data_IF_747004794839
#
_entry.id   IF_747004794839
#
_cell.length_a   1.000
_cell.length_b   1.000
_cell.length_c   1.000
_cell.angle_alpha   90.00
_cell.angle_beta   90.00
_cell.angle_gamma   90.00
#
_symmetry.space_group_name_H-M   'P 1'
#
loop_
_entity.id
_entity.type
_entity.pdbx_description
1 polymer ?
#
# COMPACT_ATOMS: atom_id res chain seq x y z
N UNK A 1 2.49 -7.55 6.50
CA UNK A 1 3.72 -7.41 6.47
C UNK A 1 4.73 -8.40 6.58
N UNK A 2 5.73 -9.51 5.82
CA UNK A 2 6.43 -10.36 6.60
C UNK A 2 7.57 -9.44 7.26
N UNK A 3 8.19 -10.50 8.48
CA UNK A 3 8.88 -9.51 9.12
C UNK A 3 10.50 -9.62 8.51
N UNK A 4 10.74 -8.09 8.48
CA UNK A 4 11.92 -7.08 7.68
C UNK A 4 12.57 -6.90 8.70
N UNK A 5 14.60 -7.53 8.58
CA UNK A 5 15.35 -6.97 9.49
C UNK A 5 16.49 -6.40 8.86
N UNK A 6 17.45 -5.07 9.50
CA UNK A 6 18.46 -4.90 9.21
C UNK A 6 19.40 -5.67 9.22
N UNK A 7 20.32 -6.23 8.33
CA UNK A 7 21.51 -7.14 8.95
C UNK A 7 23.01 -6.71 8.18
N UNK A 8 23.90 -6.96 8.53
CA UNK A 8 25.27 -7.31 7.74
C UNK A 8 25.15 -8.41 7.35
N UNK A 9 25.37 -7.90 5.57
CA UNK A 9 25.96 -9.42 4.77
C UNK A 9 27.50 -9.04 4.00
N UNK A 10 27.62 -9.76 3.17
CA UNK A 10 28.61 -9.88 2.16
C UNK A 10 29.31 -8.81 1.26
N UNK A 11 27.83 -8.14 1.44
CA UNK A 11 28.29 -6.89 0.43
C UNK A 11 27.60 -5.03 1.37
N UNK A 12 28.03 -5.34 2.75
CA UNK A 12 27.60 -4.75 3.37
C UNK A 12 25.73 -4.58 4.01
N UNK A 13 25.69 -3.74 4.57
CA UNK A 13 24.20 -3.78 5.46
C UNK A 13 23.09 -3.83 4.18
N UNK A 14 22.48 -4.47 4.57
CA UNK A 14 20.94 -4.53 3.58
C UNK A 14 19.73 -5.27 4.38
N UNK A 15 18.34 -4.64 4.34
CA UNK A 15 17.54 -5.33 4.41
C UNK A 15 16.93 -7.18 4.00
N UNK A 16 16.35 -7.83 4.74
CA UNK A 16 16.31 -9.20 4.26
C UNK A 16 14.98 -9.21 5.08
N UNK A 17 13.73 -9.84 4.23
CA UNK A 17 12.66 -10.02 5.02
C UNK A 17 12.41 -11.70 4.75
N UNK A 18 11.29 -12.19 5.87
CA UNK A 18 11.17 -13.72 5.56
C UNK A 18 10.14 -14.00 4.66
N UNK A 19 10.14 -15.02 4.12
CA UNK A 19 9.84 -15.70 2.85
C UNK A 19 8.74 -16.05 3.48
N UNK A 20 8.20 -15.98 2.13
CA UNK A 20 6.31 -16.48 2.44
C UNK A 20 6.13 -17.14 1.34
N UNK A 21 5.65 -18.24 1.94
CA UNK A 21 5.46 -19.32 0.96
C UNK A 21 3.89 -19.23 0.45
N UNK A 22 3.77 -19.82 -0.96
CA UNK A 22 2.38 -19.61 -1.76
C UNK A 22 1.32 -20.41 -1.07
N UNK A 23 0.68 -20.11 -2.10
CA UNK A 23 -0.74 -21.10 -1.24
C UNK A 23 -0.66 -22.50 -1.91
N UNK A 24 -0.57 -23.58 -0.96
CA UNK A 24 -0.35 -24.87 -1.67
C UNK A 24 -1.64 -25.23 -3.04
N UNK A 25 -0.69 -26.34 -3.43
CA UNK A 25 -1.72 -27.32 -4.87
C UNK A 25 -2.93 -27.28 -4.51
N UNK A 26 -3.90 -26.66 -5.12
CA UNK A 26 -5.46 -27.40 -4.97
C UNK A 26 -5.96 -26.01 -3.88
N UNK A 27 -5.05 -24.74 -3.00
CA UNK A 27 -6.01 -23.91 -2.49
C UNK A 27 -6.19 -22.86 -3.63
N UNK A 28 -7.60 -22.85 -3.06
CA UNK A 28 -8.19 -21.54 -3.85
C UNK A 28 -7.90 -19.80 -3.00
N UNK A 29 -7.14 -19.93 -3.90
CA UNK A 29 -6.44 -18.58 -3.51
C UNK A 29 -7.52 -17.06 -4.15
N UNK A 30 -7.84 -16.27 -3.24
CA UNK A 30 -8.54 -15.48 -4.57
C UNK A 30 -8.18 -14.43 -5.15
N UNK A 31 -8.47 -14.35 -6.25
CA UNK A 31 -8.11 -13.25 -7.32
C UNK A 31 -8.20 -11.51 -6.64
N UNK A 32 -7.28 -11.38 -6.40
CA UNK A 32 -7.24 -10.12 -5.56
C UNK A 32 -7.14 -8.69 -7.05
N UNK A 33 -6.83 -9.08 -7.60
CA UNK A 33 -6.50 -8.07 -8.80
C UNK A 33 -6.69 -9.02 -10.64
N UNK A 34 -7.71 -7.99 -11.18
CA UNK A 34 -8.45 -8.22 -12.48
C UNK A 34 -7.95 -7.07 -13.40
N UNK A 35 -7.91 -7.54 -14.99
CA UNK A 35 -8.74 -6.49 -16.20
C UNK A 35 -9.91 -6.88 -16.20
N UNK A 36 -10.65 -6.43 -16.40
CA UNK A 36 -11.87 -6.31 -17.28
C UNK A 36 -12.09 -5.72 -18.52
N UNK A 37 -12.98 -6.35 -19.44
CA UNK A 37 -13.70 -5.41 -20.50
C UNK A 37 -14.53 -4.36 -20.56
N UNK A 38 -15.23 -4.72 -18.99
CA UNK A 38 -16.01 -3.29 -18.93
C UNK A 38 -15.63 -2.04 -18.54
N UNK A 39 -16.33 -0.90 -18.65
CA UNK A 39 -15.98 0.35 -17.99
C UNK A 39 -16.47 0.23 -16.77
N UNK A 40 -17.02 -0.51 -15.74
CA UNK A 40 -17.35 -0.52 -14.81
C UNK A 40 -17.42 -1.72 -13.61
N UNK A 41 -16.88 -1.84 -12.37
CA UNK A 41 -16.63 -2.78 -11.97
C UNK A 41 -17.52 -3.95 -11.42
N UNK A 42 -17.55 -5.22 -11.97
CA UNK A 42 -18.54 -6.05 -10.99
C UNK A 42 -18.40 -6.55 -9.89
N UNK A 43 -19.75 -6.64 -9.44
CA UNK A 43 -19.93 -7.18 -8.06
C UNK A 43 -18.54 -8.01 -7.40
N UNK A 44 -18.29 -7.42 -6.28
CA UNK A 44 -17.27 -7.79 -5.29
C UNK A 44 -15.84 -7.19 -5.95
N UNK A 45 -16.16 -6.07 -6.75
CA UNK A 45 -14.68 -5.59 -7.48
C UNK A 45 -14.90 -3.73 -7.14
N UNK A 46 -13.79 -3.10 -7.05
CA UNK A 46 -13.29 -2.09 -7.09
C UNK A 46 -12.42 -1.41 -8.43
N UNK A 47 -12.99 -0.19 -8.94
CA UNK A 47 -12.35 0.35 -10.14
C UNK A 47 -10.86 1.01 -9.98
N UNK A 48 -9.75 0.63 -10.54
CA UNK A 48 -8.52 1.48 -10.26
C UNK A 48 -8.16 2.44 -11.03
N UNK A 49 -8.49 2.28 -12.10
CA UNK A 49 -8.16 3.03 -13.70
C UNK A 49 -8.45 2.20 -14.85
N UNK A 50 -8.24 2.94 -15.80
CA UNK A 50 -7.95 2.18 -17.53
C UNK A 50 -6.57 1.88 -17.47
N UNK A 51 -6.37 0.26 -17.91
CA UNK A 51 -4.64 0.51 -18.32
C UNK A 51 -4.52 -0.21 -19.47
N UNK A 52 -3.92 0.11 -20.04
CA UNK A 52 -3.21 -0.43 -21.01
C UNK A 52 -2.74 -1.86 -21.30
N UNK A 53 -3.48 -2.94 -22.19
CA UNK A 53 -3.50 -4.27 -22.66
C UNK A 53 -2.61 -4.80 -23.53
N UNK A 54 -1.86 -3.63 -24.82
CA UNK A 54 -1.74 -3.87 -25.61
C UNK A 54 -2.31 -3.60 -27.00
N UNK A 55 -1.43 -3.39 -27.80
CA UNK A 55 -2.18 -3.38 -28.83
C UNK A 55 -3.61 -1.90 -29.43
N UNK A 56 -3.42 -1.07 -28.20
CA UNK A 56 -4.08 0.04 -28.09
C UNK A 56 -5.26 -0.08 -27.41
N UNK A 57 -5.50 -1.31 -26.74
CA UNK A 57 -6.47 -1.72 -26.40
C UNK A 57 -6.50 -1.49 -24.61
N UNK A 58 -7.65 -0.81 -24.06
CA UNK A 58 -7.90 -0.26 -22.95
C UNK A 58 -8.64 -1.34 -21.72
N UNK A 59 -8.17 -1.51 -20.84
CA UNK A 59 -8.96 -2.72 -19.64
C UNK A 59 -9.35 -1.96 -18.65
N UNK A 60 -10.27 -2.28 -18.00
CA UNK A 60 -10.56 -1.64 -16.64
C UNK A 60 -9.87 -2.36 -15.43
N UNK A 61 -8.64 -1.74 -15.27
CA UNK A 61 -7.92 -2.49 -13.72
C UNK A 61 -8.73 -2.81 -12.90
N UNK A 62 -9.17 -3.65 -12.08
CA UNK A 62 -9.58 -3.66 -10.66
C UNK A 62 -9.64 -4.53 -9.78
N UNK A 63 -9.47 -3.88 -8.24
CA UNK A 63 -8.99 -4.63 -7.17
C UNK A 63 -10.17 -5.56 -6.72
N UNK A 64 -10.46 -6.77 -5.49
CA UNK A 64 -10.99 -7.05 -5.38
C UNK A 64 -11.55 -6.13 -3.17
N UNK A 65 -12.91 -5.62 -3.33
CA UNK A 65 -12.95 -5.43 -2.40
C UNK A 65 -13.30 -5.85 -1.52
N UNK A 66 -11.65 -6.13 -0.66
CA UNK A 66 -11.57 -6.81 0.12
C UNK A 66 -11.16 -6.53 1.70
N UNK A 67 -11.66 -6.93 2.68
CA UNK A 67 -11.01 -6.09 4.02
C UNK A 67 -9.16 -5.37 4.33
N UNK A 68 -8.96 -6.79 3.77
CA UNK A 68 -7.37 -7.10 3.54
C UNK A 68 -6.32 -5.55 3.10
N UNK A 69 -7.14 -6.13 1.81
CA UNK A 69 -6.61 -5.08 1.10
C UNK A 69 -6.75 -3.52 1.13
N UNK A 70 -7.92 -3.06 1.69
CA UNK A 70 -8.75 -1.79 2.46
C UNK A 70 -7.89 -1.52 3.40
N UNK A 71 -7.04 -2.57 4.15
CA UNK A 71 -6.49 -2.06 5.52
C UNK A 71 -4.65 -1.70 4.27
N UNK A 72 -4.31 -2.45 3.65
CA UNK A 72 -2.70 -1.90 2.74
C UNK A 72 -3.48 -0.36 1.93
N UNK A 73 -4.30 -0.32 1.46
CA UNK A 73 -4.45 0.81 1.05
C UNK A 73 -4.20 1.99 1.97
N UNK A 74 -4.51 1.79 3.10
CA UNK A 74 -4.39 2.91 4.19
C UNK A 74 -2.89 2.87 4.73
N UNK A 75 -2.36 1.91 4.81
CA UNK A 75 -0.41 1.33 5.15
C UNK A 75 0.18 2.00 3.64
N UNK A 76 -0.11 2.11 2.76
CA UNK A 76 0.27 3.29 1.31
C UNK A 76 0.92 4.10 1.60
N UNK A 77 -0.93 4.72 2.06
CA UNK A 77 -1.00 5.96 2.19
C UNK A 77 -0.31 7.23 3.34
N UNK A 78 0.01 6.16 4.45
CA UNK A 78 0.73 6.66 5.91
C UNK A 78 2.11 6.40 4.86
N UNK A 79 2.83 5.64 4.12
CA UNK A 79 3.94 5.44 4.15
C UNK A 79 4.37 6.47 2.47
N UNK A 80 3.51 6.37 2.14
CA UNK A 80 3.88 7.22 0.50
C UNK A 80 4.25 5.87 -0.72
N UNK A 81 3.37 4.80 -0.27
CA UNK A 81 3.92 3.85 -1.20
C UNK A 81 4.04 4.20 -2.57
N UNK A 82 5.41 4.12 -3.55
CA UNK A 82 5.44 4.98 -4.71
C UNK A 82 4.96 3.50 -6.08
N UNK A 83 5.22 2.36 -5.64
CA UNK A 83 5.18 1.51 -6.28
C UNK A 83 4.35 0.12 -5.69
N UNK A 84 3.18 -0.01 -5.30
CA UNK A 84 2.29 -0.74 -5.31
C UNK A 84 1.55 -2.14 -5.91
N UNK A 85 2.04 -3.02 -6.48
CA UNK A 85 2.16 -3.49 -7.86
C UNK A 85 1.43 -4.82 -7.61
N UNK A 86 0.31 -6.09 -8.15
CA UNK A 86 -0.13 -6.53 -8.17
C UNK A 86 0.84 -7.69 -7.20
N UNK A 87 2.29 -7.99 -8.22
CA UNK A 87 3.31 -8.83 -7.85
C UNK A 87 3.71 -8.78 -5.91
N UNK A 88 3.14 -7.44 -5.69
CA UNK A 88 3.56 -6.99 -4.08
C UNK A 88 2.71 -7.65 -3.48
N UNK A 89 1.65 -8.35 -3.70
CA UNK A 89 0.24 -8.76 -2.79
C UNK A 89 0.86 -10.14 -3.01
N UNK A 90 0.71 -11.01 -1.47
CA UNK A 90 0.93 -12.58 -1.56
C UNK A 90 -0.74 -12.97 -0.32
N UNK A 91 -1.33 -13.85 -1.17
CA UNK A 91 -2.09 -14.85 -0.72
C UNK A 91 -1.30 -15.55 -0.08
N UNK A 92 -1.73 -15.88 1.69
CA UNK A 92 -1.06 -17.08 2.01
C UNK A 92 -1.81 -17.93 2.42
N UNK A 93 -0.96 -19.05 2.83
CA UNK A 93 -2.02 -20.32 3.75
C UNK A 93 -2.67 -19.79 5.00
N UNK A 94 -4.26 -20.13 5.25
CA UNK A 94 -5.32 -19.75 6.04
C UNK A 94 -5.61 -18.19 5.88
N UNK A 95 -5.54 -17.91 4.50
CA UNK A 95 -6.53 -16.64 4.16
C UNK A 95 -5.54 -15.21 4.93
N UNK A 96 -4.50 -15.66 4.78
CA UNK A 96 -3.75 -14.50 5.14
C UNK A 96 -3.28 -14.04 3.70
N UNK A 97 -2.64 -12.45 4.02
CA UNK A 97 -2.45 -11.12 2.98
C UNK A 97 -1.30 -10.85 2.84
N UNK A 98 0.07 -10.85 2.38
CA UNK A 98 1.48 -10.07 2.48
C UNK A 98 1.32 -9.12 1.76
N UNK A 99 1.57 -7.55 2.29
CA UNK A 99 2.07 -6.70 0.79
C UNK A 99 3.93 -7.00 1.27
N UNK A 100 4.70 -7.12 0.17
CA UNK A 100 5.83 -7.27 0.58
C UNK A 100 6.43 -5.72 -0.48
N UNK A 101 7.85 -5.33 -0.82
CA UNK A 101 8.18 -4.42 -1.30
C UNK A 101 7.93 -3.43 -1.35
N UNK A 102 8.46 -2.77 -0.18
CA UNK A 102 8.50 -1.51 0.72
C UNK A 102 9.94 -0.07 0.17
N UNK A 103 10.25 -0.96 -0.36
CA UNK A 103 12.01 -0.14 -0.94
C UNK A 103 11.65 1.21 -1.71
N UNK A 104 10.33 1.50 -1.96
CA UNK A 104 9.98 3.01 -2.38
C UNK A 104 8.80 3.46 -1.74
N UNK A 105 9.13 3.79 -0.11
CA UNK A 105 8.15 4.29 0.38
C UNK A 105 8.88 5.57 1.35
N UNK A 106 8.57 6.46 2.02
CA UNK A 106 8.26 7.54 3.01
C UNK A 106 8.73 8.27 2.05
N UNK A 107 9.15 8.66 0.80
CA UNK A 107 9.44 10.14 0.29
C UNK A 107 8.88 11.37 1.00
N UNK A 108 9.64 12.15 1.02
CA UNK A 108 8.78 13.29 1.61
C UNK A 108 7.76 14.29 0.73
N UNK A 109 7.75 14.13 -0.51
CA UNK A 109 7.02 14.82 -1.43
C UNK A 109 5.51 13.61 -1.82
N UNK A 110 4.77 14.40 -2.19
CA UNK A 110 3.53 12.78 -2.48
C UNK A 110 3.85 12.12 -3.36
N UNK A 111 4.29 11.24 -3.55
CA UNK A 111 4.47 9.99 -4.31
C UNK A 111 3.77 8.37 -3.91
N UNK A 112 2.29 9.07 -3.81
CA UNK A 112 1.76 7.39 -3.22
C UNK A 112 1.00 6.95 -5.06
N UNK A 113 1.81 5.51 -5.02
CA UNK A 113 1.19 5.12 -6.29
C UNK A 113 0.92 3.63 -5.68
N UNK A 114 -0.55 3.34 -6.10
CA UNK A 114 -0.94 2.22 -5.61
C UNK A 114 -1.93 1.55 -6.92
N UNK A 115 -2.27 -0.19 -6.33
CA UNK A 115 -3.15 -0.45 -7.64
C UNK A 115 -4.44 -0.55 -6.70
N UNK A 116 -4.20 -0.15 -5.42
CA UNK A 116 -5.55 -0.07 -3.99
C UNK A 116 -6.53 1.54 -4.32
N UNK A 117 -6.76 2.05 -5.21
CA UNK A 117 -7.46 2.80 -5.66
C UNK A 117 -8.82 3.28 -5.72
N UNK A 118 -8.87 1.78 -5.95
CA UNK A 118 -10.55 1.40 -5.54
C UNK A 118 -11.32 1.91 -4.84
N UNK A 119 -10.96 2.57 -3.21
CA UNK A 119 -11.56 3.14 -2.27
C UNK A 119 -11.54 4.55 -2.27
N UNK A 120 -10.35 5.26 -3.86
CA UNK A 120 -10.54 6.98 -3.49
C UNK A 120 -11.36 7.95 -2.80
N UNK A 121 -11.45 8.57 -1.97
CA UNK A 121 -12.30 9.71 -1.38
C UNK A 121 -13.62 9.11 -0.61
N UNK A 122 -13.53 7.43 -0.35
CA UNK A 122 -14.40 6.52 0.60
C UNK A 122 -13.37 7.09 1.95
N UNK A 123 -14.70 6.90 2.78
CA UNK A 123 -14.72 7.14 4.12
C UNK A 123 -13.41 6.22 5.13
N UNK A 124 -12.45 6.63 5.42
CA UNK A 124 -11.79 5.56 6.22
C UNK A 124 -12.69 4.65 7.40
N UNK A 125 -12.34 3.44 7.57
CA UNK A 125 -13.17 2.65 8.35
C UNK A 125 -13.12 2.93 9.69
N UNK A 126 -13.61 3.04 10.77
CA UNK A 126 -13.35 3.19 11.87
C UNK A 126 -12.58 2.65 12.62
N UNK A 127 -11.69 0.99 12.10
CA UNK A 127 -10.71 0.74 12.11
C UNK A 127 -9.41 1.14 11.74
N UNK A 128 -9.55 1.78 10.66
CA UNK A 128 -8.22 2.41 10.21
C UNK A 128 -8.03 3.76 11.08
N UNK A 129 -9.01 5.01 11.55
CA UNK A 129 -9.44 5.70 12.33
C UNK A 129 -8.71 5.75 13.50
N UNK A 130 -8.98 4.45 14.10
CA UNK A 130 -8.82 4.20 15.24
C UNK A 130 -6.85 3.70 15.46
N UNK A 131 -6.64 2.84 14.61
CA UNK A 131 -4.98 2.79 14.33
C UNK A 131 -4.06 4.15 14.00
N UNK A 132 -4.67 4.75 12.62
CA UNK A 132 -4.33 6.00 12.52
C UNK A 132 -3.99 7.04 13.87
N UNK A 133 -4.54 6.84 15.07
CA UNK A 133 -4.68 7.60 16.06
C UNK A 133 -3.40 7.17 17.04
N UNK A 134 -3.60 5.94 17.33
CA UNK A 134 -2.62 5.59 17.87
C UNK A 134 -1.20 5.71 17.61
N UNK A 135 -1.15 5.04 15.97
CA UNK A 135 0.16 6.02 15.08
C UNK A 135 0.65 7.51 15.55
N UNK A 136 -0.27 8.36 14.94
CA UNK A 136 -0.12 9.54 15.00
C UNK A 136 0.54 9.77 16.67
N UNK A 137 -0.05 9.21 17.80
CA UNK A 137 0.62 9.59 19.24
C UNK A 137 1.98 9.08 19.33
N UNK A 138 2.04 7.72 18.68
CA UNK A 138 3.56 6.85 18.63
C UNK A 138 4.75 7.71 17.51
N UNK A 139 4.54 8.81 16.92
CA UNK A 139 4.78 9.23 15.90
C UNK A 139 5.59 10.73 16.61
N UNK A 140 4.54 11.31 17.81
CA UNK A 140 4.73 12.41 18.89
C UNK A 140 6.39 12.40 18.76
N UNK A 141 6.59 13.79 18.90
CA UNK A 141 7.76 14.38 19.22
C UNK A 141 8.43 13.34 20.71
N UNK A 142 9.62 12.73 20.74
CA UNK A 142 10.10 11.82 22.21
C UNK A 142 9.50 10.74 21.91
N UNK A 143 7.98 10.55 21.28
CA UNK A 143 8.14 9.04 21.19
C UNK A 143 8.86 7.72 20.87
N UNK A 144 8.83 6.60 21.28
CA UNK A 144 9.50 5.57 21.25
C UNK A 144 9.86 5.33 19.29
N UNK A 145 8.23 5.40 18.48
CA UNK A 145 8.51 5.19 17.33
C UNK A 145 9.14 6.12 16.34
N UNK A 146 8.79 7.04 16.82
CA UNK A 146 9.54 8.76 16.35
C UNK A 146 10.65 8.70 16.82
N UNK A 147 11.24 8.47 17.56
CA UNK A 147 12.73 8.49 17.82
C UNK A 147 13.50 7.13 17.09
N UNK A 148 12.53 6.15 17.12
CA UNK A 148 13.44 4.78 15.78
C UNK A 148 13.42 5.34 15.00
N UNK A 149 12.13 5.69 13.78
CA UNK A 149 12.23 6.29 12.73
C UNK A 149 12.98 7.48 12.65
N UNK A 150 13.51 8.26 13.19
CA UNK A 150 15.01 9.56 13.17
C UNK A 150 16.15 8.78 13.12
N UNK A 151 16.15 7.94 12.85
CA UNK A 151 17.62 6.79 12.94
C UNK A 151 17.44 6.20 11.82
N UNK A 152 16.30 5.45 10.97
CA UNK A 152 16.33 5.26 9.45
C UNK A 152 15.78 6.19 8.31
N UNK A 153 15.42 6.94 9.07
CA UNK A 153 14.62 7.99 7.51
C UNK A 153 15.17 9.38 7.87
N UNK A 154 14.83 10.51 7.05
CA UNK A 154 15.70 11.58 7.10
C UNK A 154 15.00 12.61 8.05
N UNK A 155 14.89 13.27 8.57
CA UNK A 155 13.51 14.71 9.58
C UNK A 155 12.66 14.65 8.37
N UNK A 156 13.02 15.34 7.17
CA UNK A 156 11.67 15.81 6.09
C UNK A 156 10.78 14.78 5.69
N UNK A 157 11.27 13.39 5.77
CA UNK A 157 10.37 12.08 5.63
C UNK A 157 9.48 12.15 6.94
N UNK A 158 10.30 12.25 8.22
CA UNK A 158 9.56 11.82 9.38
C UNK A 158 8.16 12.96 9.32
N UNK A 159 8.55 14.54 9.19
CA UNK A 159 7.47 15.63 9.17
C UNK A 159 6.74 15.05 8.40
N UNK A 160 7.05 14.94 6.60
CA UNK A 160 5.96 14.12 5.95
C UNK A 160 4.90 13.52 6.58
N UNK A 161 5.43 12.02 6.76
CA UNK A 161 4.64 11.11 7.57
C UNK A 161 4.00 11.29 8.37
N UNK A 162 4.12 12.62 9.32
CA UNK A 162 3.40 12.86 10.59
C UNK A 162 2.47 13.72 10.09
N UNK A 163 2.51 14.40 9.03
CA UNK A 163 1.71 15.16 8.25
C UNK A 163 0.30 14.36 7.35
N UNK A 164 0.80 13.52 6.46
CA UNK A 164 0.07 12.50 6.16
C UNK A 164 -0.77 11.89 7.33
N UNK A 165 -0.49 11.50 8.36
CA UNK A 165 -1.35 10.65 9.37
C UNK A 165 -2.18 11.85 9.68
N UNK A 166 -1.77 12.48 9.87
CA UNK A 166 -2.90 14.22 10.55
C UNK A 166 -3.54 14.55 9.25
N UNK A 167 -3.57 14.39 7.94
CA UNK A 167 -4.12 14.62 7.29
C UNK A 167 -5.59 13.57 6.63
N UNK A 168 -5.12 12.45 7.14
CA UNK A 168 -5.72 11.48 7.03
C UNK A 168 -6.77 11.01 8.46
N UNK A 169 -6.70 11.74 9.25
CA UNK A 169 -7.75 11.72 10.33
C UNK A 169 -7.74 13.00 10.12
N UNK A 170 -7.80 14.19 9.85
CA UNK A 170 -8.16 15.01 9.90
C UNK A 170 -9.86 15.29 8.71
N UNK A 171 -9.29 14.59 7.35
CA UNK A 171 -9.84 14.22 6.47
C UNK A 171 -11.16 12.86 6.47
N UNK A 172 -10.88 12.04 7.26
CA UNK A 172 -12.03 10.70 7.51
C UNK A 172 -11.92 10.34 5.91
N UNK A 173 -11.15 10.22 5.14
CA UNK A 173 -10.98 9.52 3.68
C UNK A 173 -9.78 9.49 3.18
N UNK A 174 -10.11 8.09 2.45
CA UNK A 174 -9.05 7.24 1.66
C UNK A 174 -8.45 8.96 0.56
N UNK A 175 -7.49 8.80 -0.05
CA UNK A 175 -6.83 9.69 -0.73
C UNK A 175 -7.04 9.17 -1.92
N UNK A 176 -6.98 10.77 -2.75
CA UNK A 176 -7.21 10.91 -4.13
C UNK A 176 -5.69 10.94 -4.61
N UNK A 177 -5.80 10.00 -6.06
CA UNK A 177 -4.61 10.54 -6.80
C UNK A 177 -4.09 12.10 -6.99
N UNK A 178 -2.74 12.19 -6.89
CA UNK A 178 -2.44 13.35 -6.64
C UNK A 178 -2.56 14.57 -8.15
N UNK A 179 -2.62 14.14 -8.83
CA UNK A 179 -2.63 14.57 -10.81
C UNK A 179 -1.11 14.87 -10.66
N UNK A 180 -0.03 14.85 -10.38
CA UNK A 180 0.87 15.73 -10.44
C UNK A 180 2.27 14.36 -11.19
N UNK A 181 1.39 12.87 -11.03
CA UNK A 181 2.01 12.57 -11.98
C UNK A 181 1.54 10.57 -11.75
N UNK A 182 1.61 9.70 -12.34
CA UNK A 182 0.96 8.69 -12.99
C UNK A 182 0.63 7.45 -11.27
N UNK A 183 -0.72 7.58 -11.13
CA UNK A 183 -1.23 7.53 -9.92
C UNK A 183 -1.07 5.48 -9.83
N UNK A 184 -0.72 4.86 -11.01
CA UNK A 184 -0.63 3.49 -11.48
C UNK A 184 0.84 3.09 -11.41
N UNK A 185 1.47 2.04 -10.68
CA UNK A 185 3.07 1.49 -10.94
C UNK A 185 2.91 0.99 -12.06
N UNK A 186 4.53 0.83 -12.68
CA UNK A 186 4.15 0.17 -13.46
C UNK A 186 5.43 -0.70 -13.59
N UNK A 187 5.26 -1.97 -14.23
CA UNK A 187 4.38 -2.65 -14.99
C UNK A 187 3.36 -3.00 -13.84
N UNK A 188 1.83 -2.79 -13.87
CA UNK A 188 0.53 -2.72 -12.87
C UNK A 188 0.76 -4.17 -12.19
N UNK A 189 0.63 -5.37 -12.90
CA UNK A 189 0.61 -6.65 -12.47
C UNK A 189 1.85 -7.46 -13.34
#
# INVERSE_FOLDING_TARGET
MPPTVLRDGPYGQGMVQLWVDGPEDGEDAPELLALVEGEEPGDGWKAVGFAEVGEGRTALLVHADDPRLRRLSVLDAVINNGDRKGGHLLPAPGGRLFGIDHGVTFNADDKLRTLLWGWAGEPLTEEALAVLGRLAAELAPGAALATRMAELITVAELEALRERVDGLLKGGVHPRPSGQWPPIPWPPV
#
